data_IF_362472147526
#
_entry.id   IF_362472147526
#
_cell.length_a   1.000
_cell.length_b   1.000
_cell.length_c   1.000
_cell.angle_alpha   90.00
_cell.angle_beta   90.00
_cell.angle_gamma   90.00
#
_symmetry.space_group_name_H-M   'P 1'
#
loop_
_entity.id
_entity.type
_entity.pdbx_description
1 polymer ?
#
# COMPACT_ATOMS: atom_id res chain seq x y z
N UNK A 1 4.76 -15.77 -21.75
CA UNK A 1 4.34 -14.55 -21.15
C UNK A 1 3.82 -13.26 -22.19
N UNK A 2 2.38 -13.30 -22.33
CA UNK A 2 1.99 -12.26 -22.80
C UNK A 2 2.47 -10.83 -22.54
N UNK A 3 2.33 -9.94 -23.60
CA UNK A 3 2.80 -8.59 -23.00
C UNK A 3 2.02 -7.37 -22.19
N UNK A 4 1.56 -7.79 -22.28
CA UNK A 4 0.28 -7.28 -20.48
C UNK A 4 0.78 -7.79 -19.18
N UNK A 5 1.27 -9.74 -18.88
CA UNK A 5 1.84 -9.64 -18.18
C UNK A 5 3.13 -9.39 -17.76
N UNK A 6 4.00 -9.13 -18.43
CA UNK A 6 5.13 -8.29 -18.24
C UNK A 6 5.04 -7.07 -17.37
N UNK A 7 4.32 -6.54 -18.66
CA UNK A 7 3.64 -5.25 -17.61
C UNK A 7 3.55 -4.61 -16.70
N UNK A 8 2.04 -5.97 -16.55
CA UNK A 8 1.46 -6.03 -14.74
C UNK A 8 3.03 -6.19 -14.22
N UNK A 9 3.61 -7.07 -14.38
CA UNK A 9 4.91 -7.60 -13.17
C UNK A 9 5.90 -6.39 -13.13
N UNK A 10 6.03 -5.94 -14.31
CA UNK A 10 7.06 -4.19 -13.73
C UNK A 10 6.42 -3.65 -13.16
N UNK A 11 5.12 -3.03 -12.89
CA UNK A 11 4.43 -2.56 -12.07
C UNK A 11 4.11 -2.80 -11.12
N UNK A 12 3.99 -4.14 -10.37
CA UNK A 12 4.02 -4.91 -8.98
C UNK A 12 5.32 -4.56 -8.75
N UNK A 13 6.61 -4.91 -8.91
CA UNK A 13 8.19 -4.60 -9.33
C UNK A 13 8.52 -3.08 -8.51
N UNK A 14 7.96 -2.11 -9.03
CA UNK A 14 7.50 -0.59 -9.09
C UNK A 14 7.25 -0.12 -7.92
N UNK A 15 5.79 -0.58 -7.71
CA UNK A 15 5.02 -0.28 -6.61
C UNK A 15 5.94 -1.37 -4.92
N UNK A 16 6.63 -2.03 -4.97
CA UNK A 16 7.25 -2.66 -4.00
C UNK A 16 8.37 -2.02 -3.30
N UNK A 17 9.07 -1.48 -4.67
CA UNK A 17 9.66 -0.30 -4.70
C UNK A 17 9.89 0.83 -3.97
N UNK A 18 8.99 0.95 -4.25
CA UNK A 18 8.51 2.27 -4.02
C UNK A 18 7.63 2.73 -2.54
N UNK A 19 7.31 1.14 -2.38
CA UNK A 19 6.87 1.32 -0.69
C UNK A 19 8.20 0.55 0.44
N UNK A 20 9.06 -0.13 -0.46
CA UNK A 20 10.44 -0.46 0.27
C UNK A 20 11.24 0.71 0.58
N UNK A 21 11.01 2.03 -0.26
CA UNK A 21 11.96 3.56 -0.30
C UNK A 21 10.70 4.45 0.69
N UNK A 22 9.64 3.99 1.04
CA UNK A 22 8.50 5.01 2.10
C UNK A 22 8.16 5.87 0.68
N UNK A 23 7.76 6.08 -0.79
CA UNK A 23 7.44 6.62 -1.48
C UNK A 23 6.10 5.94 -1.90
N UNK A 24 5.40 6.24 -0.58
CA UNK A 24 3.78 5.48 -0.72
C UNK A 24 3.14 5.83 -2.26
N UNK A 25 3.40 7.52 -2.18
CA UNK A 25 2.33 8.03 -3.23
C UNK A 25 2.81 7.57 -4.67
N UNK A 26 4.12 7.56 -5.43
CA UNK A 26 4.54 6.48 -6.66
C UNK A 26 3.91 5.23 -6.41
N UNK A 27 3.80 4.96 -5.05
CA UNK A 27 3.12 3.23 -5.28
C UNK A 27 1.65 3.38 -5.94
N UNK A 28 1.35 4.33 -5.23
CA UNK A 28 -0.11 4.34 -5.04
C UNK A 28 -0.63 4.33 -6.80
N UNK A 29 0.09 5.24 -7.21
CA UNK A 29 -0.08 5.19 -8.91
C UNK A 29 0.01 4.56 -9.58
N UNK A 30 0.89 3.43 -9.27
CA UNK A 30 1.21 1.97 -9.73
C UNK A 30 0.60 1.42 -9.59
N UNK A 31 -0.01 1.25 -8.49
CA UNK A 31 -1.31 0.39 -8.16
C UNK A 31 -2.67 0.61 -8.74
N UNK A 32 -2.88 2.16 -8.73
CA UNK A 32 -4.38 2.60 -9.81
C UNK A 32 -4.09 2.29 -11.09
N UNK A 33 -2.73 2.16 -11.68
CA UNK A 33 -2.25 2.21 -13.03
C UNK A 33 -2.74 0.69 -13.70
N UNK A 34 -2.19 -0.13 -12.29
CA UNK A 34 -2.33 -1.90 -13.09
C UNK A 34 -3.79 -1.92 -12.66
N UNK A 35 -4.85 -1.49 -11.83
CA UNK A 35 -6.20 -1.20 -11.85
C UNK A 35 -7.03 -1.45 -13.43
N UNK A 36 -7.03 -0.17 -13.90
CA UNK A 36 -7.32 0.57 -14.80
C UNK A 36 -7.62 0.28 -15.86
N UNK A 37 -5.36 -0.30 -16.20
CA UNK A 37 -5.48 -0.83 -17.50
C UNK A 37 -5.17 -2.48 -17.58
N UNK A 38 -5.15 -3.20 -16.61
CA UNK A 38 -5.03 -4.63 -16.50
C UNK A 38 -6.02 -5.73 -15.60
N UNK A 39 -7.25 -4.80 -14.87
CA UNK A 39 -7.27 -5.62 -13.80
C UNK A 39 -8.99 -5.74 -13.60
N UNK A 40 -9.42 -5.15 -14.84
CA UNK A 40 -11.44 -5.27 -15.35
C UNK A 40 -12.09 -6.48 -14.41
N UNK A 41 -11.07 -7.98 -14.22
CA UNK A 41 -11.59 -9.12 -13.47
C UNK A 41 -11.11 -9.56 -11.54
N UNK A 42 -10.34 -8.67 -11.31
CA UNK A 42 -10.26 -8.64 -9.70
C UNK A 42 -11.22 -7.62 -8.91
N UNK A 43 -12.15 -8.01 -9.27
CA UNK A 43 -12.92 -6.23 -8.87
C UNK A 43 -13.31 -6.39 -6.92
N UNK A 44 -12.79 -7.50 -6.09
CA UNK A 44 -13.19 -7.31 -4.98
C UNK A 44 -11.94 -6.96 -3.72
N UNK A 45 -10.97 -7.14 -4.37
CA UNK A 45 -9.92 -6.36 -3.47
C UNK A 45 -9.17 -5.11 -4.02
N UNK A 46 -9.31 -4.87 -5.55
CA UNK A 46 -9.31 -3.04 -5.92
C UNK A 46 -10.09 -2.25 -5.39
N UNK A 47 -11.38 -2.66 -5.35
CA UNK A 47 -12.18 -1.91 -4.63
C UNK A 47 -11.78 -1.06 -3.05
N UNK A 48 -11.37 -1.94 -2.51
CA UNK A 48 -10.64 -1.44 -1.25
C UNK A 48 -9.47 -0.58 -1.23
N UNK A 49 -8.59 -0.86 -2.31
CA UNK A 49 -7.71 0.31 -2.30
C UNK A 49 -8.21 1.65 -2.94
N UNK A 50 -9.17 1.48 -3.82
CA UNK A 50 -10.18 2.76 -4.02
C UNK A 50 -10.70 3.32 -2.54
N UNK A 51 -11.67 2.66 -2.05
CA UNK A 51 -12.08 2.49 -0.76
C UNK A 51 -11.07 3.71 0.26
N UNK A 52 -10.12 3.25 0.43
CA UNK A 52 -8.75 3.45 1.60
C UNK A 52 -8.77 5.19 0.61
N UNK A 53 -8.40 5.59 -0.60
CA UNK A 53 -8.31 6.48 -1.00
C UNK A 53 -9.06 7.73 -0.88
N UNK A 54 -10.46 7.21 -1.33
CA UNK A 54 -11.86 7.98 -0.86
C UNK A 54 -12.26 7.87 0.24
N UNK A 55 -12.06 7.61 1.44
CA UNK A 55 -12.02 7.49 2.86
C UNK A 55 -10.73 8.80 3.38
N UNK A 56 -9.72 8.72 2.99
CA UNK A 56 -8.84 9.63 3.40
C UNK A 56 -9.14 10.82 3.44
N UNK A 57 -8.61 11.39 4.64
CA UNK A 57 -9.12 13.01 5.20
C UNK A 57 -7.44 13.67 4.62
N UNK A 58 -6.76 12.72 4.14
CA UNK A 58 -5.28 13.45 4.15
C UNK A 58 -4.44 14.45 5.17
N UNK A 59 -4.87 14.03 6.04
CA UNK A 59 -4.47 15.23 7.51
C UNK A 59 -3.59 14.28 8.09
N UNK A 60 -2.72 14.81 8.82
CA UNK A 60 -1.62 13.94 9.47
C UNK A 60 -2.43 12.89 10.76
N UNK A 61 -2.03 12.03 10.93
CA UNK A 61 -1.94 10.57 11.93
C UNK A 61 -2.00 11.27 12.88
N UNK A 62 -2.57 11.28 14.29
CA UNK A 62 -2.35 11.27 15.31
C UNK A 62 -2.91 10.22 16.44
N UNK A 63 -1.55 9.31 16.49
CA UNK A 63 -1.53 8.74 17.44
C UNK A 63 -1.44 8.81 19.31
N UNK A 64 -2.38 8.30 19.99
CA UNK A 64 -2.58 9.02 21.36
C UNK A 64 -1.99 8.06 22.56
N UNK A 65 -1.73 6.87 21.76
CA UNK A 65 -0.66 5.53 22.60
C UNK A 65 0.48 4.71 21.53
N UNK A 66 0.75 3.69 22.90
CA UNK A 66 2.02 3.11 21.76
C UNK A 66 1.03 2.04 21.03
N UNK A 67 0.20 1.20 21.55
CA UNK A 67 -0.44 0.14 20.82
C UNK A 67 -0.76 0.59 18.94
N UNK A 68 -1.11 2.63 18.92
CA UNK A 68 -1.43 3.10 17.82
C UNK A 68 -0.55 2.75 17.22
N UNK A 69 0.83 3.41 17.40
CA UNK A 69 2.26 3.59 17.24
C UNK A 69 2.76 2.12 16.61
N UNK A 70 3.14 1.25 17.61
CA UNK A 70 2.99 -0.45 16.88
C UNK A 70 2.51 -0.42 16.20
N UNK A 71 0.78 -0.42 15.51
CA UNK A 71 0.27 -0.96 14.72
C UNK A 71 0.39 -0.16 13.41
N UNK A 72 0.60 1.22 13.41
CA UNK A 72 0.45 2.68 12.51
C UNK A 72 1.78 2.09 11.54
N UNK A 73 3.03 2.15 12.51
CA UNK A 73 4.46 2.99 12.59
C UNK A 73 5.35 1.57 12.55
N UNK A 74 5.33 0.70 13.37
CA UNK A 74 6.28 -0.11 13.71
C UNK A 74 6.24 -1.14 13.18
N UNK A 75 4.92 -1.76 12.93
CA UNK A 75 4.56 -2.79 12.26
C UNK A 75 4.90 -2.25 10.66
N UNK A 76 5.16 -2.07 10.19
CA UNK A 76 4.90 -1.71 8.49
C UNK A 76 6.60 -0.97 8.20
N UNK A 77 7.49 -0.49 9.60
CA UNK A 77 8.92 -0.21 9.43
C UNK A 77 8.48 1.17 8.86
N UNK A 78 7.90 2.00 9.40
CA UNK A 78 7.98 3.71 8.75
C UNK A 78 8.58 4.72 9.11
N UNK A 79 9.26 4.15 10.69
CA UNK A 79 10.60 4.60 11.25
C UNK A 79 11.21 3.79 11.62
N UNK A 80 13.09 4.01 11.80
CA UNK A 80 13.74 3.40 12.74
C UNK A 80 13.53 3.54 13.75
N UNK A 81 13.45 2.20 15.11
CA UNK A 81 12.87 1.90 16.44
C UNK A 81 13.74 2.80 17.38
N UNK A 82 14.71 3.40 16.85
CA UNK A 82 15.39 3.44 18.28
C UNK A 82 15.27 5.19 18.89
N UNK A 83 14.29 5.64 18.36
CA UNK A 83 14.19 6.96 19.30
C UNK A 83 12.67 6.78 20.03
N UNK A 84 12.83 6.92 21.62
CA UNK A 84 11.96 7.20 22.46
C UNK A 84 10.72 8.52 21.65
N UNK A 85 9.67 8.01 21.41
CA UNK A 85 8.38 8.55 21.45
C UNK A 85 7.74 8.85 22.11
N UNK A 86 7.60 10.88 22.11
CA UNK A 86 6.34 11.14 23.28
C UNK A 86 5.02 11.21 22.64
N UNK A 87 4.29 11.52 23.36
CA UNK A 87 2.70 11.08 23.14
C UNK A 87 2.07 12.59 23.47
N UNK A 88 0.98 12.91 22.20
CA UNK A 88 0.80 12.55 21.34
C UNK A 88 1.65 12.27 20.55
N UNK A 89 2.04 11.33 19.13
CA UNK A 89 2.62 11.16 18.49
C UNK A 89 2.26 11.73 17.27
N UNK A 90 2.30 12.50 16.30
CA UNK A 90 2.31 13.28 15.20
C UNK A 90 2.80 12.63 13.69
N UNK A 91 2.55 11.76 12.91
CA UNK A 91 2.99 10.92 11.98
C UNK A 91 3.41 12.38 10.75
N UNK A 92 4.02 12.56 10.09
CA UNK A 92 4.21 12.60 9.00
C UNK A 92 3.76 12.42 7.48
N UNK A 93 2.43 11.52 7.84
CA UNK A 93 1.51 10.86 6.99
C UNK A 93 0.04 10.74 7.60
N UNK A 94 -1.06 10.68 6.56
CA UNK A 94 -2.33 10.08 7.24
C UNK A 94 -2.37 8.96 7.24
N UNK A 95 -3.18 8.44 7.62
CA UNK A 95 -3.97 6.92 7.98
C UNK A 95 -3.91 6.30 6.81
N UNK A 96 -3.67 7.10 5.52
CA UNK A 96 -3.73 6.27 4.57
C UNK A 96 -2.42 5.27 4.20
N UNK A 97 -1.31 5.52 4.58
CA UNK A 97 0.17 4.93 4.75
C UNK A 97 -0.23 3.68 5.22
N UNK A 98 -0.54 3.70 6.49
CA UNK A 98 -0.65 2.29 7.31
C UNK A 98 -1.93 1.44 6.55
N UNK A 99 -2.83 2.07 6.23
CA UNK A 99 -3.89 1.26 5.48
C UNK A 99 -3.24 0.54 4.05
N UNK A 100 -3.14 1.28 3.31
CA UNK A 100 -1.80 0.91 2.30
C UNK A 100 -0.92 -0.38 2.55
N UNK A 101 -0.43 0.11 3.49
CA UNK A 101 0.30 -1.37 3.97
C UNK A 101 0.37 -2.39 4.29
N UNK A 102 -1.65 -2.15 4.43
CA UNK A 102 -2.01 -3.49 4.94
C UNK A 102 -3.01 -4.25 3.90
N UNK A 103 -2.98 -3.58 2.96
CA UNK A 103 -3.89 -3.98 1.72
C UNK A 103 -2.49 -4.55 0.93
N UNK A 104 -1.74 -3.67 0.44
CA UNK A 104 -0.48 -3.71 -0.99
C UNK A 104 -0.13 -5.19 -0.87
N UNK A 105 0.35 -5.87 -0.43
CA UNK A 105 0.94 -7.28 -0.02
C UNK A 105 0.01 -8.52 -0.51
N UNK A 106 -1.00 -8.59 0.25
CA UNK A 106 -2.19 -8.98 -0.40
C UNK A 106 -2.61 -8.89 -1.87
N UNK A 107 -2.65 -7.72 -2.40
CA UNK A 107 -3.09 -7.03 -3.74
C UNK A 107 -2.09 -7.92 -4.35
N UNK A 108 -0.68 -7.44 -4.20
CA UNK A 108 0.38 -8.46 -5.04
C UNK A 108 0.07 -9.76 -5.20
N UNK A 109 0.02 -10.86 -3.84
CA UNK A 109 -0.21 -11.78 -4.17
C UNK A 109 -0.94 -12.57 -5.03
N UNK A 110 -2.32 -11.58 -4.39
CA UNK A 110 -3.79 -12.33 -5.59
C UNK A 110 -3.81 -11.89 -7.22
N UNK A 111 -2.55 -11.01 -7.45
CA UNK A 111 -2.40 -10.87 -8.22
C UNK A 111 -0.98 -11.79 -9.63
N UNK A 112 -0.86 -11.92 -8.77
CA UNK A 112 0.59 -13.22 -8.89
C UNK A 112 -0.21 -14.19 -9.50
N UNK A 113 -1.14 -14.52 -8.06
CA UNK A 113 -2.16 -15.90 -8.17
C UNK A 113 -2.51 -15.57 -9.72
N UNK A 114 -3.50 -14.85 -9.61
CA UNK A 114 -4.54 -14.52 -10.98
C UNK A 114 -3.50 -15.13 -12.46
N UNK A 115 -2.20 -14.24 -12.55
CA UNK A 115 -1.56 -14.59 -13.76
C UNK A 115 -0.98 -16.20 -13.89
N UNK A 116 -0.94 -16.58 -12.84
CA UNK A 116 -0.99 -17.84 -12.55
C UNK A 116 -1.70 -18.54 -12.78
N UNK A 117 -3.08 -18.57 -12.64
CA UNK A 117 -4.09 -19.88 -12.89
C UNK A 117 -4.56 -19.09 -14.45
N UNK A 118 -3.89 -18.17 -14.96
CA UNK A 118 -4.10 -17.88 -16.44
C UNK A 118 -3.42 -18.47 -17.45
N UNK A 119 -2.20 -18.88 -17.27
CA UNK A 119 -1.59 -19.88 -17.78
C UNK A 119 -1.53 -21.78 -17.38
#
# INVERSE_FOLDING_TARGET
>A
MSKNCVQVLDLCVKCNNHICEGRFYPALKGVDLIEKNYMQSIPAKALKITDIFGSDTYEQMVMKKEPEYEANVLLFHLQSSDIMQAFPYIAPFSSMVPDCCRIVPSFIKDSVNYLYELF
#
